data_IF_163123802398
#
_entry.id   IF_163123802398
#
_cell.length_a   1.000
_cell.length_b   1.000
_cell.length_c   1.000
_cell.angle_alpha   90.00
_cell.angle_beta   90.00
_cell.angle_gamma   90.00
#
_symmetry.space_group_name_H-M   'P 1'
#
loop_
_entity.id
_entity.type
_entity.pdbx_description
1 polymer ?
#
# COMPACT_ATOMS: atom_id res chain seq x y z
N UNK A 1 57.39 -30.56 15.18
CA UNK A 1 58.17 -32.06 15.77
C UNK A 1 57.88 -31.66 16.97
N UNK A 2 56.33 -31.82 17.46
CA UNK A 2 55.73 -32.62 18.37
C UNK A 2 54.58 -33.13 18.55
N UNK A 3 54.21 -34.37 19.46
CA UNK A 3 53.57 -35.31 19.00
C UNK A 3 52.01 -35.34 19.93
N UNK A 4 50.92 -35.51 18.88
CA UNK A 4 49.88 -36.52 19.12
C UNK A 4 49.47 -36.95 20.38
N UNK A 5 48.00 -36.85 20.97
CA UNK A 5 46.87 -37.44 21.60
C UNK A 5 45.72 -36.93 21.17
N UNK A 6 45.25 -37.63 19.84
CA UNK A 6 44.16 -38.84 20.55
C UNK A 6 42.83 -38.48 21.68
N UNK A 7 41.23 -38.19 21.09
CA UNK A 7 40.71 -38.96 21.58
C UNK A 7 39.37 -39.03 20.46
N UNK A 8 39.03 -40.13 20.57
CA UNK A 8 37.97 -40.26 19.91
C UNK A 8 36.77 -41.20 20.45
N UNK A 9 35.88 -41.14 19.69
CA UNK A 9 34.61 -41.82 19.62
C UNK A 9 33.44 -41.11 20.59
N UNK A 10 32.21 -40.77 20.05
CA UNK A 10 31.43 -41.94 20.49
C UNK A 10 29.86 -41.22 19.38
N UNK A 11 29.44 -42.53 19.08
CA UNK A 11 28.20 -42.31 17.53
C UNK A 11 26.77 -42.13 18.68
N UNK A 12 26.14 -41.35 18.02
CA UNK A 12 24.81 -40.94 18.77
C UNK A 12 23.65 -41.44 17.28
N UNK A 13 23.38 -42.45 17.42
CA UNK A 13 22.27 -42.96 16.54
C UNK A 13 20.93 -42.90 17.38
N UNK A 14 20.47 -41.77 16.79
CA UNK A 14 18.91 -41.74 16.82
C UNK A 14 17.83 -41.45 15.71
N UNK A 15 17.07 -41.93 15.15
CA UNK A 15 16.34 -41.78 13.56
C UNK A 15 15.06 -42.20 15.07
N UNK A 16 13.65 -41.13 14.95
CA UNK A 16 12.62 -41.19 15.35
C UNK A 16 11.73 -40.38 14.50
N UNK A 17 11.47 -41.14 12.97
CA UNK A 17 10.74 -41.10 12.23
C UNK A 17 9.38 -40.39 12.81
N UNK A 18 9.04 -39.37 13.14
CA UNK A 18 7.41 -38.83 13.47
C UNK A 18 6.77 -38.62 12.36
N UNK A 19 6.01 -38.97 11.29
CA UNK A 19 4.99 -39.09 10.34
C UNK A 19 3.71 -38.39 11.02
N UNK A 20 3.61 -37.22 11.03
CA UNK A 20 2.06 -36.90 11.33
C UNK A 20 1.48 -36.07 10.02
N UNK A 21 0.67 -36.97 9.37
CA UNK A 21 -0.38 -36.35 8.34
C UNK A 21 -1.53 -36.26 9.07
N UNK A 22 -2.19 -35.08 9.13
CA UNK A 22 -3.70 -34.33 8.90
C UNK A 22 -3.40 -33.05 9.35
N UNK A 23 -4.04 -31.77 8.57
CA UNK A 23 -4.07 -30.66 8.86
C UNK A 23 -4.03 -29.93 7.72
N UNK A 24 -4.21 -29.96 6.69
CA UNK A 24 -4.68 -28.85 6.07
C UNK A 24 -5.62 -28.22 6.13
N UNK A 25 -5.49 -27.53 7.51
CA UNK A 25 -5.99 -26.06 7.76
C UNK A 25 -5.97 -25.18 6.67
N UNK A 26 -6.40 -25.02 6.02
CA UNK A 26 -6.18 -24.16 4.24
C UNK A 26 -5.96 -22.77 5.17
N UNK A 27 -4.79 -22.74 4.42
CA UNK A 27 -4.27 -21.23 4.66
C UNK A 27 -4.63 -20.89 3.27
N UNK A 28 -5.91 -20.07 3.58
CA UNK A 28 -6.71 -19.46 2.89
C UNK A 28 -5.14 -18.39 2.34
N UNK A 29 -4.47 -18.42 1.10
CA UNK A 29 -3.86 -17.76 1.18
C UNK A 29 -4.29 -16.00 0.53
N UNK A 30 -4.30 -15.17 1.74
CA UNK A 30 -4.86 -14.17 2.11
C UNK A 30 -3.23 -13.31 0.95
N UNK A 31 -3.50 -13.80 -0.75
CA UNK A 31 -2.95 -12.88 -0.99
C UNK A 31 -2.39 -11.63 -0.66
N UNK A 32 -1.10 -11.47 -0.27
CA UNK A 32 -0.39 -10.50 0.17
C UNK A 32 -0.42 -9.16 -0.96
N UNK A 33 -1.52 -8.82 -1.55
CA UNK A 33 -1.84 -7.89 -2.55
C UNK A 33 -1.17 -6.56 -2.71
N UNK A 34 -0.27 -7.21 -3.14
CA UNK A 34 1.17 -6.03 -3.86
C UNK A 34 0.76 -4.66 -3.14
N UNK A 35 2.01 -4.57 -2.27
CA UNK A 35 1.00 -3.81 -1.14
C UNK A 35 0.71 -2.53 -0.27
N UNK A 36 -0.99 -3.21 0.20
CA UNK A 36 -1.42 -2.11 0.77
C UNK A 36 -1.13 -0.94 1.87
N UNK A 37 -0.75 0.10 2.33
CA UNK A 37 -0.19 1.17 2.58
C UNK A 37 -1.20 1.93 3.35
N UNK A 38 -1.60 1.90 4.55
CA UNK A 38 -2.84 2.53 5.27
C UNK A 38 -4.09 2.62 4.59
N UNK A 39 -4.18 1.32 4.63
CA UNK A 39 -5.46 0.67 3.77
C UNK A 39 -5.83 0.92 2.57
N UNK A 40 -4.82 1.41 1.92
CA UNK A 40 -4.78 2.00 0.27
C UNK A 40 -4.56 1.09 -0.43
N UNK A 41 -4.84 0.02 -1.37
CA UNK A 41 -3.95 -0.99 -2.11
C UNK A 41 -3.16 -0.36 -3.20
N UNK A 42 -2.20 -1.10 -3.46
CA UNK A 42 -1.21 -0.68 -4.67
C UNK A 42 -1.88 -0.11 -6.07
N UNK A 43 -1.49 0.61 -6.47
CA UNK A 43 -1.98 0.73 -8.26
C UNK A 43 -2.94 2.33 -7.59
N UNK A 44 -3.24 2.31 -6.57
CA UNK A 44 -4.61 3.52 -6.22
C UNK A 44 -4.40 4.85 -5.69
N UNK A 45 -4.77 5.87 -5.97
CA UNK A 45 -5.07 6.82 -5.05
C UNK A 45 -6.27 6.94 -4.08
N UNK A 46 -5.78 7.17 -3.00
CA UNK A 46 -6.59 7.26 -1.46
C UNK A 46 -7.00 8.33 -0.62
N UNK A 47 -8.12 9.16 -0.81
CA UNK A 47 -8.73 9.97 -0.33
C UNK A 47 -8.91 9.96 1.43
N UNK A 48 -8.76 10.04 2.32
CA UNK A 48 -8.65 10.04 3.74
C UNK A 48 -9.94 10.65 3.98
N UNK A 49 -11.04 10.31 5.10
CA UNK A 49 -12.32 11.94 5.86
C UNK A 49 -11.39 12.72 5.94
N UNK A 50 -12.45 13.73 6.36
CA UNK A 50 -11.71 15.32 6.34
C UNK A 50 -11.25 15.24 7.53
N UNK A 51 -10.31 16.19 7.77
CA UNK A 51 -9.39 16.43 8.99
C UNK A 51 -9.22 15.15 9.94
N UNK A 52 -8.82 14.31 9.22
CA UNK A 52 -8.76 12.42 10.12
C UNK A 52 -7.41 12.32 9.85
N UNK A 53 -6.44 12.37 9.31
CA UNK A 53 -5.12 12.04 8.87
C UNK A 53 -5.23 11.16 7.86
N UNK A 54 -4.73 9.88 8.53
CA UNK A 54 -4.72 8.40 7.60
C UNK A 54 -6.03 7.56 8.28
N UNK A 55 -6.52 7.74 9.23
CA UNK A 55 -8.26 7.26 9.76
C UNK A 55 -7.76 6.15 9.97
N UNK A 56 -7.22 5.60 10.78
CA UNK A 56 -6.57 4.07 10.94
C UNK A 56 -6.64 3.27 9.83
N UNK A 57 -5.92 3.90 8.56
CA UNK A 57 -6.29 3.32 7.64
C UNK A 57 -7.69 2.74 6.67
N UNK A 58 -8.28 3.76 7.00
CA UNK A 58 -9.89 3.49 6.67
C UNK A 58 -10.05 4.66 5.68
N UNK A 59 -9.65 4.62 4.23
CA UNK A 59 -9.45 5.98 3.26
C UNK A 59 -11.49 5.78 3.05
N UNK A 60 -11.79 6.99 3.06
CA UNK A 60 -13.22 7.19 2.19
C UNK A 60 -13.33 6.78 0.65
N UNK A 61 -12.29 7.33 -0.12
CA UNK A 61 -12.25 7.16 -1.36
C UNK A 61 -10.99 6.81 -1.87
N UNK A 62 -11.46 5.89 -3.19
CA UNK A 62 -10.24 4.90 -4.18
C UNK A 62 -10.31 5.04 -5.19
N UNK A 63 -9.24 5.32 -5.96
CA UNK A 63 -9.11 5.64 -7.49
C UNK A 63 -8.10 4.89 -8.11
N UNK A 64 -8.64 4.10 -9.09
CA UNK A 64 -7.15 3.04 -9.78
C UNK A 64 -7.59 3.44 -11.34
N UNK A 65 -8.68 3.25 -12.21
CA UNK A 65 -7.97 4.06 -13.64
C UNK A 65 -7.52 5.10 -13.46
N UNK A 66 -6.45 5.28 -14.56
CA UNK A 66 -6.26 6.49 -14.89
C UNK A 66 -7.22 7.46 -15.58
N UNK A 67 -7.13 9.08 -15.62
CA UNK A 67 -7.76 9.70 -16.07
C UNK A 67 -8.77 10.67 -14.84
N UNK A 68 -9.09 11.53 -15.44
CA UNK A 68 -10.38 12.49 -14.26
C UNK A 68 -11.38 11.90 -13.86
N UNK A 69 -11.14 12.07 -12.16
CA UNK A 69 -12.48 11.74 -11.29
C UNK A 69 -13.22 12.78 -10.70
N UNK A 70 -14.17 12.85 -11.05
CA UNK A 70 -14.73 14.02 -10.02
C UNK A 70 -15.35 13.79 -8.66
N UNK A 71 -14.89 15.08 -7.74
CA UNK A 71 -14.92 14.85 -6.45
C UNK A 71 -16.69 15.65 -5.97
N UNK A 72 -17.00 15.07 -5.29
CA UNK A 72 -18.52 15.53 -5.02
C UNK A 72 -18.09 15.47 -3.13
N UNK A 73 -18.84 16.84 -2.37
CA UNK A 73 -18.95 16.41 -0.88
C UNK A 73 -18.33 16.58 -0.08
N UNK A 74 -16.61 16.83 -0.90
CA UNK A 74 -15.44 16.90 -0.45
C UNK A 74 -15.08 17.98 0.59
N UNK A 75 -14.80 18.55 1.76
CA UNK A 75 -15.03 19.43 2.59
C UNK A 75 -13.36 19.97 3.10
N UNK A 76 -13.17 20.76 3.52
CA UNK A 76 -11.89 20.73 4.40
C UNK A 76 -10.19 20.54 4.03
N UNK A 77 -9.85 19.79 4.94
CA UNK A 77 -8.51 18.92 4.57
C UNK A 77 -8.77 17.79 4.83
N UNK A 78 -8.38 17.12 3.42
CA UNK A 78 -8.30 15.68 3.56
C UNK A 78 -6.71 14.96 3.19
N UNK A 79 -6.16 13.80 3.74
CA UNK A 79 -4.99 13.25 3.23
C UNK A 79 -5.15 12.53 2.04
N UNK A 80 -4.57 13.11 0.87
CA UNK A 80 -4.24 12.03 -0.36
C UNK A 80 -3.40 11.25 -0.70
N UNK A 81 -3.08 9.79 -0.40
CA UNK A 81 -2.36 9.25 -0.97
C UNK A 81 -2.03 8.64 -2.07
N UNK A 82 -1.29 8.98 -2.64
CA UNK A 82 -0.68 8.00 -4.31
C UNK A 82 -0.01 6.58 -4.04
N UNK A 83 -0.85 6.03 -3.68
CA UNK A 83 -0.46 4.70 -3.83
C UNK A 83 -0.05 3.52 -5.00
N UNK A 84 -0.07 4.30 -6.37
CA UNK A 84 0.20 4.19 -7.39
C UNK A 84 1.66 3.84 -7.23
N UNK A 85 2.12 2.91 -9.01
CA UNK A 85 3.43 1.98 -9.03
C UNK A 85 4.11 2.48 -10.55
N UNK A 86 5.14 2.47 -11.00
CA UNK A 86 5.45 2.66 -12.40
C UNK A 86 5.85 4.64 -12.56
N UNK A 87 6.01 4.95 -11.23
CA UNK A 87 6.21 6.42 -11.51
C UNK A 87 4.84 7.48 -11.64
N UNK A 88 3.47 6.74 -11.43
CA UNK A 88 2.42 7.15 -11.89
C UNK A 88 2.30 8.45 -11.01
N UNK A 89 1.57 9.99 -11.47
CA UNK A 89 1.37 11.03 -10.82
C UNK A 89 -0.62 11.21 -10.55
N UNK A 90 -0.52 11.99 -9.70
CA UNK A 90 -2.02 12.66 -9.55
C UNK A 90 -2.04 14.23 -9.43
N UNK A 91 -2.57 14.76 -9.98
CA UNK A 91 -3.29 15.90 -9.46
C UNK A 91 -4.68 16.33 -9.24
N UNK A 92 -4.51 17.48 -8.62
CA UNK A 92 -5.57 18.22 -8.08
C UNK A 92 -5.98 19.06 -9.08
N UNK A 93 -7.15 19.22 -9.04
CA UNK A 93 -7.78 20.24 -9.94
C UNK A 93 -9.29 21.35 -9.41
N UNK A 94 -9.26 22.09 -10.09
CA UNK A 94 -10.13 23.29 -9.80
C UNK A 94 -11.41 23.08 -10.22
N UNK A 95 -11.40 22.52 -11.54
CA UNK A 95 -12.59 22.19 -12.30
C UNK A 95 -13.02 20.60 -12.59
N UNK A 96 -13.97 20.87 -12.85
CA UNK A 96 -14.49 19.03 -12.81
C UNK A 96 -13.57 18.52 -14.38
N UNK A 97 -13.62 17.17 -14.65
CA UNK A 97 -13.52 16.43 -15.60
C UNK A 97 -11.38 16.65 -16.02
N UNK A 98 -11.26 17.04 -14.93
CA UNK A 98 -9.68 17.61 -14.96
C UNK A 98 -9.18 18.90 -15.35
N UNK A 99 -10.09 19.76 -15.28
CA UNK A 99 -9.36 20.97 -15.78
C UNK A 99 -9.45 22.03 -14.74
N UNK A 100 -8.12 23.26 -15.10
CA UNK A 100 -7.87 23.62 -14.10
C UNK A 100 -7.07 22.91 -13.01
N UNK A 101 -5.94 22.05 -13.53
CA UNK A 101 -5.21 21.20 -12.50
C UNK A 101 -4.00 22.17 -12.19
N UNK A 102 -3.38 22.07 -10.62
CA UNK A 102 -2.28 22.91 -10.33
C UNK A 102 -1.73 21.72 -10.98
N UNK A 103 -0.48 23.28 -10.76
CA UNK A 103 0.70 23.07 -11.68
C UNK A 103 1.67 22.16 -11.05
N UNK A 104 1.51 22.02 -10.12
CA UNK A 104 2.28 20.30 -9.22
C UNK A 104 1.58 18.84 -9.35
N UNK A 105 2.17 17.72 -9.12
CA UNK A 105 1.76 16.83 -8.84
C UNK A 105 2.32 15.81 -7.78
N UNK A 106 1.44 15.03 -6.71
CA UNK A 106 1.43 14.01 -5.92
C UNK A 106 2.39 13.21 -6.80
N UNK A 107 3.76 12.30 -6.73
CA UNK A 107 4.21 10.96 -6.98
C UNK A 107 3.77 9.79 -6.29
N UNK A 108 4.09 8.92 -6.98
CA UNK A 108 3.99 7.71 -6.64
C UNK A 108 4.17 7.00 -5.06
N UNK A 109 3.88 6.41 -4.19
CA UNK A 109 4.76 6.69 -2.69
C UNK A 109 4.48 7.64 -1.74
N UNK A 110 3.59 8.55 -2.37
CA UNK A 110 3.78 9.75 -1.27
C UNK A 110 2.26 10.63 -0.86
N UNK A 111 2.05 11.43 -0.33
CA UNK A 111 0.84 11.62 0.49
C UNK A 111 1.28 13.40 0.83
N UNK A 112 0.04 14.01 0.93
CA UNK A 112 -0.32 15.49 0.57
C UNK A 112 -1.76 15.76 2.25
N UNK A 113 -1.42 16.59 2.62
CA UNK A 113 -2.64 17.16 3.05
C UNK A 113 -2.85 18.60 2.23
N UNK A 114 -4.18 18.15 1.72
CA UNK A 114 -4.91 19.29 1.07
C UNK A 114 -6.02 20.07 1.18
N UNK A 115 -6.85 20.94 1.09
CA UNK A 115 -8.16 21.58 1.37
C UNK A 115 -8.73 21.54 0.00
N UNK A 116 -9.77 20.01 0.13
CA UNK A 116 -10.53 19.63 -1.09
C UNK A 116 -11.62 20.60 -1.18
N UNK A 117 -12.05 21.66 -0.41
CA UNK A 117 -13.20 22.62 -0.36
C UNK A 117 -13.44 23.32 -2.17
N UNK A 118 -11.84 23.50 -2.60
CA UNK A 118 -12.00 24.43 -3.84
C UNK A 118 -11.91 23.13 -4.92
N UNK A 119 -11.41 21.90 -5.05
CA UNK A 119 -11.31 21.00 -5.55
C UNK A 119 -12.21 20.24 -5.85
N UNK A 120 -12.78 20.39 -7.81
CA UNK A 120 -13.63 19.57 -8.22
C UNK A 120 -13.14 18.23 -8.85
N UNK A 121 -11.81 18.06 -8.69
CA UNK A 121 -11.94 17.00 -9.60
C UNK A 121 -10.08 16.62 -9.26
N UNK A 122 -9.68 14.87 -9.40
CA UNK A 122 -8.31 14.71 -9.74
C UNK A 122 -8.22 13.96 -10.80
N UNK A 123 -7.19 13.81 -11.29
CA UNK A 123 -6.83 13.43 -12.43
C UNK A 123 -5.46 12.38 -12.10
N UNK A 124 -5.58 10.90 -12.71
CA UNK A 124 -4.35 9.88 -12.38
C UNK A 124 -3.74 10.06 -13.97
N UNK A 125 -2.60 10.14 -13.45
CA UNK A 125 -1.90 9.54 -14.64
C UNK A 125 -0.59 8.73 -14.57
N UNK A 126 -0.08 7.98 -15.42
CA UNK A 126 1.14 6.98 -15.70
C UNK A 126 2.47 7.56 -15.37
#
# INVERSE_FOLDING_TARGET
MSIRKLAASMLGAGALVTVSVLGATGTASAATAAGTVEGCPSGYVCIYPQDAGWNGGHPSLKYYTYGAHNLSNQYGVHRIFNNQTGGAKMHTCKGSGGTQCDSGYLPAGDYMDKNLTPINSIVLQP
#
